data_IF_932527935979
#
_entry.id   IF_932527935979
#
_cell.length_a   1.000
_cell.length_b   1.000
_cell.length_c   1.000
_cell.angle_alpha   90.00
_cell.angle_beta   90.00
_cell.angle_gamma   90.00
#
_symmetry.space_group_name_H-M   'P 1'
#
loop_
_entity.id
_entity.type
_entity.pdbx_description
1 polymer ?
#
# COMPACT_ATOMS: atom_id res chain seq x y z
N UNK A 1 7.78 -30.30 -16.87
CA UNK A 1 7.12 -29.81 -17.65
C UNK A 1 6.83 -28.50 -17.11
N UNK A 2 6.72 -27.89 -15.90
CA UNK A 2 6.19 -26.97 -15.42
C UNK A 2 7.06 -25.60 -15.51
N UNK A 3 8.57 -25.77 -15.71
CA UNK A 3 9.55 -24.89 -16.32
C UNK A 3 9.86 -24.55 -17.44
N UNK A 4 9.10 -25.74 -18.38
CA UNK A 4 9.66 -25.17 -20.04
C UNK A 4 8.41 -24.19 -20.01
N UNK A 5 8.80 -23.19 -21.28
CA UNK A 5 8.05 -21.92 -21.47
C UNK A 5 6.62 -22.49 -22.33
N UNK A 6 6.63 -23.33 -23.02
CA UNK A 6 5.98 -23.73 -24.15
C UNK A 6 4.64 -24.80 -23.20
N UNK A 7 5.36 -25.82 -22.70
CA UNK A 7 4.77 -27.21 -22.03
C UNK A 7 3.99 -26.59 -20.39
N UNK A 8 4.82 -25.67 -19.72
CA UNK A 8 3.83 -24.90 -18.61
C UNK A 8 2.32 -24.35 -19.47
N UNK A 9 2.11 -23.87 -20.28
CA UNK A 9 0.81 -23.46 -21.13
C UNK A 9 -0.09 -24.71 -21.26
N UNK A 10 0.27 -26.08 -21.64
CA UNK A 10 -0.25 -27.44 -21.50
C UNK A 10 -0.44 -27.49 -20.21
N UNK A 11 0.52 -27.18 -19.42
CA UNK A 11 0.09 -28.11 -17.70
C UNK A 11 -1.38 -27.00 -17.17
N UNK A 12 -0.93 -25.92 -17.56
CA UNK A 12 -1.89 -24.88 -17.41
C UNK A 12 -3.55 -25.26 -17.89
N UNK A 13 -3.72 -25.90 -19.00
CA UNK A 13 -4.91 -25.41 -19.67
C UNK A 13 -5.13 -27.34 -18.89
N UNK A 14 -4.02 -28.32 -18.56
CA UNK A 14 -4.53 -29.61 -18.13
C UNK A 14 -5.67 -29.08 -16.83
N UNK A 15 -4.88 -28.43 -16.09
CA UNK A 15 -5.50 -27.62 -14.90
C UNK A 15 -6.95 -27.19 -15.00
N UNK A 16 -6.91 -26.53 -15.97
CA UNK A 16 -8.54 -25.89 -16.17
C UNK A 16 -9.67 -27.21 -16.55
N UNK A 17 -9.38 -28.22 -16.82
CA UNK A 17 -9.82 -29.25 -17.28
C UNK A 17 -9.82 -30.49 -16.29
N UNK A 18 -8.75 -30.78 -15.38
CA UNK A 18 -8.81 -31.78 -14.68
C UNK A 18 -10.20 -32.38 -14.25
N UNK A 19 -10.16 -33.66 -14.42
CA UNK A 19 -11.70 -34.21 -13.57
C UNK A 19 -11.22 -34.67 -11.68
N UNK A 20 -11.96 -34.42 -10.60
CA UNK A 20 -11.70 -34.60 -9.57
C UNK A 20 -10.56 -34.92 -9.21
N UNK A 21 -10.81 -36.98 -9.54
CA UNK A 21 -9.86 -37.80 -9.42
C UNK A 21 -8.79 -37.49 -9.70
N UNK A 22 -8.17 -36.74 -10.79
CA UNK A 22 -6.88 -36.73 -11.18
C UNK A 22 -6.20 -35.23 -10.36
N UNK A 23 -6.93 -34.59 -9.56
CA UNK A 23 -6.03 -33.10 -9.21
C UNK A 23 -5.45 -33.49 -7.81
N UNK A 24 -5.88 -35.16 -7.58
CA UNK A 24 -4.85 -35.30 -6.27
C UNK A 24 -4.11 -35.99 -6.53
N UNK A 25 -3.67 -36.77 -7.91
CA UNK A 25 -2.06 -37.11 -8.51
C UNK A 25 -1.83 -36.17 -8.73
N UNK A 26 -2.01 -35.45 -9.50
CA UNK A 26 -1.32 -34.28 -9.75
C UNK A 26 -0.77 -33.29 -8.56
N UNK A 27 -1.20 -32.92 -7.59
CA UNK A 27 -1.13 -32.14 -6.18
C UNK A 27 0.04 -33.07 -5.46
N UNK A 28 -0.44 -34.69 -5.63
CA UNK A 28 1.01 -35.67 -4.73
C UNK A 28 2.66 -35.71 -5.86
N UNK A 29 2.48 -35.36 -6.96
CA UNK A 29 3.63 -34.92 -7.68
C UNK A 29 4.30 -33.93 -7.18
N UNK A 30 3.44 -32.08 -7.42
CA UNK A 30 3.67 -31.24 -6.84
C UNK A 30 3.97 -31.50 -5.35
N UNK A 31 3.40 -31.65 -4.54
CA UNK A 31 4.42 -32.01 -3.30
C UNK A 31 5.76 -33.15 -2.98
N UNK A 32 5.98 -33.56 -4.07
CA UNK A 32 7.55 -34.04 -3.79
C UNK A 32 8.66 -32.76 -4.59
N UNK A 33 8.07 -31.99 -5.51
CA UNK A 33 8.21 -31.30 -6.32
C UNK A 33 9.36 -30.06 -4.72
N UNK A 34 10.06 -29.55 -5.47
CA UNK A 34 10.73 -27.99 -5.19
C UNK A 34 10.03 -26.78 -5.21
N UNK A 35 9.31 -26.59 -3.95
CA UNK A 35 8.57 -25.42 -4.44
C UNK A 35 8.88 -24.13 -4.19
N UNK A 36 10.51 -23.93 -3.76
CA UNK A 36 10.65 -22.59 -4.07
C UNK A 36 11.21 -22.31 -5.29
N UNK A 37 11.95 -23.56 -6.56
CA UNK A 37 12.18 -23.81 -7.96
C UNK A 37 10.60 -22.81 -8.79
N UNK A 38 9.41 -23.76 -8.32
CA UNK A 38 8.33 -23.39 -8.90
C UNK A 38 8.12 -22.41 -8.95
N UNK A 39 7.73 -21.88 -7.72
CA UNK A 39 7.42 -20.31 -7.09
C UNK A 39 8.17 -18.64 -7.55
N UNK A 40 9.62 -19.48 -8.28
CA UNK A 40 10.64 -18.44 -8.33
C UNK A 40 10.90 -18.43 -9.97
N UNK A 41 10.58 -19.71 -10.68
CA UNK A 41 10.26 -19.65 -12.17
C UNK A 41 9.36 -18.80 -13.03
N UNK A 42 10.06 -18.41 -13.89
CA UNK A 42 9.06 -17.01 -15.10
C UNK A 42 8.25 -18.02 -15.37
N UNK A 43 8.10 -19.02 -15.71
CA UNK A 43 6.88 -20.04 -16.05
C UNK A 43 6.07 -20.97 -15.05
N UNK A 44 6.74 -21.23 -14.42
CA UNK A 44 5.97 -22.38 -13.34
C UNK A 44 5.80 -21.30 -12.36
N UNK A 45 5.84 -20.65 -12.31
CA UNK A 45 4.78 -19.64 -11.63
C UNK A 45 3.80 -19.41 -11.34
N UNK A 46 3.24 -19.29 -12.96
CA UNK A 46 2.04 -19.39 -13.26
C UNK A 46 1.13 -20.86 -13.14
N UNK A 47 1.58 -21.86 -13.47
CA UNK A 47 1.08 -23.35 -13.00
C UNK A 47 0.36 -23.02 -11.76
N UNK A 48 1.82 -22.99 -10.59
CA UNK A 48 1.16 -22.52 -8.91
C UNK A 48 0.51 -21.64 -8.82
N UNK A 49 0.25 -20.45 -9.69
CA UNK A 49 -0.80 -19.00 -9.42
C UNK A 49 -2.38 -19.89 -10.28
N UNK A 50 -2.17 -20.93 -11.43
CA UNK A 50 -3.18 -21.58 -11.90
C UNK A 50 -4.03 -22.71 -10.74
N UNK A 51 -3.60 -23.34 -10.35
CA UNK A 51 -3.84 -24.38 -9.34
C UNK A 51 -4.23 -23.83 -8.39
N UNK A 52 -3.94 -22.29 -7.60
CA UNK A 52 -4.19 -21.96 -6.74
C UNK A 52 -5.37 -21.43 -6.61
N UNK A 53 -6.13 -20.82 -7.95
CA UNK A 53 -7.09 -20.09 -8.57
C UNK A 53 -8.18 -21.10 -9.01
N UNK A 54 -8.16 -22.44 -9.24
CA UNK A 54 -8.69 -23.30 -10.00
C UNK A 54 -9.15 -24.03 -8.93
N UNK A 55 -8.11 -25.04 -7.97
CA UNK A 55 -8.51 -25.71 -6.86
C UNK A 55 -8.81 -25.50 -5.81
N UNK A 56 -9.76 -26.07 -4.80
CA UNK A 56 -9.98 -25.38 -3.75
C UNK A 56 -8.61 -25.69 -2.86
N UNK A 57 -8.56 -24.80 -1.44
CA UNK A 57 -7.58 -24.50 -0.87
C UNK A 57 -6.98 -26.04 -0.21
N UNK A 58 -7.51 -27.47 0.34
CA UNK A 58 -7.51 -28.00 0.79
C UNK A 58 -6.58 -28.91 -0.49
N UNK A 59 -6.58 -28.60 -1.51
CA UNK A 59 -5.59 -29.68 -2.34
C UNK A 59 -3.75 -28.89 -2.47
N UNK A 60 -3.99 -27.65 -2.20
CA UNK A 60 -2.92 -26.55 -2.05
C UNK A 60 -2.36 -26.29 -0.41
N UNK A 61 -3.19 -26.37 0.18
CA UNK A 61 -2.48 -26.51 1.86
C UNK A 61 -1.43 -26.63 1.88
N UNK A 62 -0.77 -27.65 1.43
CA UNK A 62 1.07 -28.42 1.74
C UNK A 62 2.22 -26.93 1.63
N UNK A 63 1.46 -26.42 0.42
CA UNK A 63 2.48 -25.50 0.04
C UNK A 63 2.59 -24.12 1.03
N UNK A 64 1.36 -23.75 1.75
CA UNK A 64 1.25 -22.91 2.61
C UNK A 64 2.28 -23.30 3.63
N UNK A 65 1.48 -24.93 4.28
CA UNK A 65 2.09 -25.78 5.15
C UNK A 65 3.83 -25.34 5.13
N UNK A 66 4.80 -25.69 4.20
CA UNK A 66 5.94 -25.93 3.73
C UNK A 66 6.12 -24.11 4.19
N UNK A 67 5.71 -22.94 3.58
CA UNK A 67 6.60 -22.11 3.94
C UNK A 67 6.15 -21.87 5.10
N UNK A 68 5.27 -22.28 6.00
CA UNK A 68 5.36 -21.92 7.37
C UNK A 68 6.34 -23.02 8.04
N UNK A 69 6.46 -24.17 7.94
CA UNK A 69 7.66 -24.35 8.27
C UNK A 69 8.93 -24.27 8.09
N UNK A 70 9.24 -23.19 7.27
CA UNK A 70 10.49 -23.19 6.25
C UNK A 70 10.28 -21.49 6.05
N UNK A 71 10.34 -20.54 6.80
CA UNK A 71 10.42 -19.73 6.42
C UNK A 71 11.69 -18.67 5.64
N UNK A 72 12.45 -19.63 5.33
CA UNK A 72 13.86 -18.81 4.57
C UNK A 72 13.05 -19.07 3.35
N UNK A 73 12.40 -20.00 3.03
CA UNK A 73 11.52 -20.27 1.65
C UNK A 73 10.70 -19.48 1.30
N UNK A 74 10.24 -19.29 1.99
CA UNK A 74 8.86 -18.19 2.35
C UNK A 74 9.64 -16.71 1.83
N UNK A 75 10.67 -16.52 2.62
CA UNK A 75 10.99 -15.34 2.26
C UNK A 75 12.27 -15.08 0.64
N UNK A 76 12.58 -16.33 0.62
CA UNK A 76 13.33 -16.56 -1.09
C UNK A 76 11.87 -16.36 -2.00
N UNK A 77 11.01 -16.93 -1.47
CA UNK A 77 9.71 -16.47 -2.69
C UNK A 77 9.26 -14.95 -2.76
N UNK A 78 9.39 -14.73 -1.59
CA UNK A 78 8.75 -12.80 -1.25
C UNK A 78 9.85 -12.05 -1.94
N UNK A 79 10.89 -12.23 -2.09
CA UNK A 79 12.07 -11.47 -2.23
C UNK A 79 12.19 -11.91 -4.10
N UNK A 80 11.55 -12.43 -4.61
CA UNK A 80 11.87 -12.92 -6.01
C UNK A 80 10.94 -12.44 -6.93
N UNK A 81 11.39 -11.82 -8.15
CA UNK A 81 10.50 -10.75 -9.26
C UNK A 81 9.16 -11.72 -9.54
N UNK A 82 9.24 -12.92 -9.32
CA UNK A 82 8.20 -14.19 -10.10
C UNK A 82 7.02 -14.36 -8.47
N UNK A 83 8.15 -14.97 -7.47
CA UNK A 83 7.38 -15.33 -6.03
C UNK A 83 6.66 -14.37 -5.25
N UNK A 84 6.89 -13.28 -5.65
CA UNK A 84 6.18 -12.01 -4.46
C UNK A 84 4.98 -11.81 -5.29
N UNK A 85 4.14 -12.46 -6.12
CA UNK A 85 3.00 -12.50 -6.62
C UNK A 85 2.53 -13.57 -6.29
N UNK A 86 2.91 -14.53 -6.00
CA UNK A 86 2.80 -16.12 -5.53
C UNK A 86 2.18 -15.74 -4.06
N UNK A 87 2.99 -15.61 -3.58
CA UNK A 87 2.75 -14.95 -1.72
C UNK A 87 1.93 -14.02 -1.72
N UNK A 88 1.80 -12.64 -2.45
CA UNK A 88 0.58 -12.31 -2.19
C UNK A 88 -1.02 -13.00 -2.87
N UNK A 89 -0.89 -14.03 -3.62
CA UNK A 89 -2.15 -14.52 -3.75
C UNK A 89 -2.16 -15.77 -2.86
N UNK A 90 -1.66 -15.96 -2.23
CA UNK A 90 -1.97 -16.85 -0.97
C UNK A 90 -2.60 -16.09 0.52
N UNK A 91 -1.97 -14.83 0.22
CA UNK A 91 -2.52 -13.88 1.62
C UNK A 91 -3.97 -13.75 0.98
N UNK A 92 -4.05 -13.50 -0.42
CA UNK A 92 -5.11 -12.92 -1.17
C UNK A 92 -6.59 -14.14 -0.79
N UNK A 93 -6.44 -15.38 -0.75
CA UNK A 93 -6.95 -16.45 -0.96
C UNK A 93 -6.99 -16.50 1.01
N UNK A 94 -6.12 -16.65 1.88
CA UNK A 94 -6.39 -17.19 2.96
C UNK A 94 -7.48 -15.88 3.29
N UNK A 95 -7.16 -14.35 3.22
CA UNK A 95 -7.90 -13.61 3.77
C UNK A 95 -9.74 -13.24 3.29
N UNK A 96 -9.24 -14.31 1.97
CA UNK A 96 -10.94 -13.87 1.48
C UNK A 96 -12.28 -14.45 2.10
N UNK A 97 -12.72 -13.74 3.07
CA UNK A 97 -13.93 -14.35 3.91
C UNK A 97 -15.28 -14.94 3.50
N UNK A 98 -14.84 -14.66 2.24
CA UNK A 98 -16.30 -14.88 0.86
C UNK A 98 -16.00 -16.42 0.61
N UNK A 99 -14.41 -16.89 0.39
CA UNK A 99 -14.58 -18.31 0.42
C UNK A 99 -15.39 -19.64 1.25
N UNK A 100 -15.48 -20.80 1.10
CA UNK A 100 -16.10 -22.19 1.45
C UNK A 100 -15.43 -21.78 3.11
N UNK A 101 -15.88 -22.25 4.29
CA UNK A 101 -15.15 -22.47 5.79
C UNK A 101 -14.15 -23.02 5.42
N UNK A 102 -12.88 -23.06 6.18
CA UNK A 102 -11.74 -23.96 5.93
C UNK A 102 -11.44 -23.60 7.61
N UNK A 103 -11.32 -24.55 8.54
CA UNK A 103 -10.97 -24.17 10.13
C UNK A 103 -9.46 -24.05 10.00
N UNK A 104 -8.34 -24.27 9.08
CA UNK A 104 -7.17 -24.39 9.41
C UNK A 104 -6.72 -22.65 8.69
N UNK A 105 -7.83 -22.71 7.82
CA UNK A 105 -6.84 -21.04 6.86
C UNK A 105 -7.19 -20.00 7.86
N UNK A 106 -7.58 -19.66 8.97
CA UNK A 106 -7.28 -18.79 9.52
C UNK A 106 -5.92 -18.89 10.29
N UNK A 107 -5.67 -20.13 10.93
CA UNK A 107 -4.27 -20.08 11.16
C UNK A 107 -3.03 -20.40 10.60
N UNK A 108 -2.91 -20.40 9.54
CA UNK A 108 -2.21 -20.92 8.18
C UNK A 108 -1.82 -19.14 8.14
N UNK A 109 -3.31 -18.13 7.81
CA UNK A 109 -2.69 -16.89 7.64
C UNK A 109 -2.05 -16.09 8.57
N UNK A 110 -2.53 -16.00 10.12
CA UNK A 110 -1.86 -16.20 11.14
C UNK A 110 -0.89 -16.42 11.21
N UNK A 111 0.20 -17.45 11.07
CA UNK A 111 1.76 -18.10 10.96
C UNK A 111 2.30 -17.85 9.99
N UNK A 112 1.52 -17.70 8.97
CA UNK A 112 2.33 -16.89 7.54
C UNK A 112 2.59 -15.14 7.79
N UNK A 113 1.53 -14.66 8.41
CA UNK A 113 1.34 -13.27 8.64
C UNK A 113 2.37 -13.07 9.89
N UNK A 114 2.74 -13.78 10.91
CA UNK A 114 3.60 -13.49 11.92
C UNK A 114 5.27 -13.68 11.14
N UNK A 115 5.10 -14.66 10.43
CA UNK A 115 6.78 -14.68 9.42
C UNK A 115 7.02 -13.15 8.77
N UNK A 116 5.68 -12.94 8.16
CA UNK A 116 6.21 -11.49 7.41
C UNK A 116 5.94 -10.46 8.03
N UNK A 117 5.76 -10.50 9.06
CA UNK A 117 5.39 -8.86 9.88
C UNK A 117 6.68 -9.11 10.45
N UNK A 118 7.33 -9.85 11.23
CA UNK A 118 8.57 -9.90 12.18
C UNK A 118 9.81 -10.09 11.28
N UNK A 119 9.72 -9.82 9.95
CA UNK A 119 10.58 -9.68 8.62
C UNK A 119 10.58 -8.08 8.18
N UNK A 120 9.68 -7.64 8.51
CA UNK A 120 9.20 -6.20 7.53
C UNK A 120 9.95 -5.55 7.37
N UNK A 121 11.16 -4.84 8.18
CA UNK A 121 11.88 -4.11 7.75
C UNK A 121 13.32 -4.66 6.35
N UNK A 122 13.42 -5.98 6.53
CA UNK A 122 14.05 -6.58 5.23
C UNK A 122 12.84 -6.74 4.12
N UNK A 123 11.99 -7.16 4.43
CA UNK A 123 10.86 -7.01 3.40
C UNK A 123 10.53 -5.50 2.41
N UNK A 124 10.06 -4.51 3.86
CA UNK A 124 9.67 -2.95 3.24
C UNK A 124 10.94 -2.86 1.72
N UNK A 125 12.39 -3.04 2.30
CA UNK A 125 13.37 -2.74 1.47
C UNK A 125 13.84 -3.20 0.64
N UNK A 126 13.30 -4.78 0.68
CA UNK A 126 13.77 -5.20 -0.67
C UNK A 126 12.71 -4.85 -2.15
N UNK A 127 13.56 -4.99 -3.18
CA UNK A 127 12.86 -4.35 -4.53
C UNK A 127 11.79 -5.32 -4.87
N UNK A 128 11.18 -6.46 -4.65
CA UNK A 128 9.63 -6.98 -4.78
C UNK A 128 9.01 -7.30 -3.19
N UNK A 129 9.67 -7.63 -2.39
CA UNK A 129 9.04 -8.01 -1.25
C UNK A 129 8.31 -6.70 -0.82
N UNK A 130 8.82 -5.55 -1.21
CA UNK A 130 7.90 -4.36 -0.99
C UNK A 130 6.35 -3.94 -1.26
N UNK A 131 6.15 -5.45 -2.54
CA UNK A 131 5.11 -5.37 -2.93
C UNK A 131 3.93 -6.27 -2.07
N UNK A 132 4.89 -7.11 -1.39
CA UNK A 132 3.98 -8.23 -0.58
C UNK A 132 3.45 -7.36 0.86
N UNK A 133 4.31 -6.20 1.66
CA UNK A 133 4.03 -5.66 2.63
C UNK A 133 3.09 -4.40 2.21
N UNK A 134 3.20 -3.49 1.19
CA UNK A 134 2.43 -2.77 0.92
C UNK A 134 0.79 -3.72 0.48
N UNK A 135 0.78 -4.78 -0.03
CA UNK A 135 -0.22 -5.38 -0.03
C UNK A 135 -1.35 -5.55 0.92
N UNK A 136 -0.27 -6.39 2.60
CA UNK A 136 -0.60 -6.10 3.48
C UNK A 136 -1.62 -4.88 4.18
N UNK A 137 -0.72 -3.61 3.72
CA UNK A 137 -1.41 -2.63 4.33
C UNK A 137 -2.70 -2.19 3.42
N UNK A 138 -2.91 -2.66 2.44
CA UNK A 138 -4.16 -2.00 1.57
C UNK A 138 -4.90 -2.92 1.89
N UNK A 139 -4.76 -4.24 2.50
CA UNK A 139 -6.28 -5.24 2.34
C UNK A 139 -6.92 -4.58 3.59
N UNK A 140 -7.75 -4.78 3.16
CA UNK A 140 -9.13 -4.37 4.31
C UNK A 140 -9.28 -5.34 5.26
N UNK A 141 -9.90 -6.71 4.91
CA UNK A 141 -9.14 -7.74 5.99
C UNK A 141 -7.96 -8.23 6.66
N UNK A 142 -7.17 -7.62 6.31
CA UNK A 142 -5.94 -7.44 7.09
C UNK A 142 -4.78 -6.58 7.96
N UNK A 143 -6.70 -5.61 7.97
CA UNK A 143 -6.27 -4.50 9.28
C UNK A 143 -5.44 -4.65 10.73
N UNK A 144 -5.46 -5.81 11.19
CA UNK A 144 -5.06 -5.75 12.36
C UNK A 144 -3.82 -6.26 11.71
N UNK A 145 -3.05 -6.81 10.86
CA UNK A 145 -1.66 -7.26 11.00
C UNK A 145 -1.26 -5.47 9.72
N UNK A 146 -1.52 -5.02 8.94
CA UNK A 146 -1.57 -3.50 8.98
C UNK A 146 -0.89 -2.90 10.19
N UNK A 147 -1.65 -3.00 11.27
CA UNK A 147 -1.37 -1.88 12.32
C UNK A 147 -0.27 -2.05 13.30
N UNK A 148 0.05 -3.56 13.26
CA UNK A 148 0.80 -4.22 13.71
C UNK A 148 2.33 -3.92 13.12
N UNK A 149 2.14 -4.01 11.81
CA UNK A 149 3.66 -3.53 10.79
C UNK A 149 3.96 -2.13 11.18
N UNK A 150 2.55 -1.20 11.28
CA UNK A 150 3.05 0.05 11.30
C UNK A 150 4.36 0.29 12.87
N UNK A 151 3.40 0.07 13.92
CA UNK A 151 3.70 -0.16 15.22
C UNK A 151 5.17 -0.47 15.12
N UNK A 152 5.29 -1.75 14.53
CA UNK A 152 6.62 -2.72 14.95
C UNK A 152 7.60 -2.64 14.17
N UNK A 153 7.63 -1.89 12.21
CA UNK A 153 8.08 -1.60 11.53
C UNK A 153 8.58 -0.48 11.04
N UNK A 154 7.42 0.60 10.68
CA UNK A 154 7.57 1.49 10.44
C UNK A 154 7.60 2.98 11.24
N UNK A 155 7.11 2.72 12.50
CA UNK A 155 7.11 3.87 13.57
C UNK A 155 8.35 3.41 13.83
N UNK A 156 9.35 5.43 14.80
CA UNK A 156 10.50 4.98 14.96
C UNK A 156 11.57 5.02 13.86
N UNK A 157 11.02 4.37 12.39
CA UNK A 157 11.71 4.46 11.40
C UNK A 157 11.88 5.23 10.21
N UNK A 158 10.38 6.02 10.12
CA UNK A 158 10.19 6.78 9.19
C UNK A 158 10.72 7.69 8.04
N UNK A 159 11.82 8.46 9.21
CA UNK A 159 12.91 9.28 7.88
C UNK A 159 13.95 8.22 7.30
N UNK A 160 14.47 7.06 7.76
CA UNK A 160 15.29 5.91 7.17
C UNK A 160 14.59 5.38 5.90
N UNK A 161 13.44 4.77 6.26
CA UNK A 161 12.66 4.47 5.27
C UNK A 161 12.09 4.83 3.84
N UNK A 162 12.23 6.23 4.75
CA UNK A 162 11.37 7.11 3.73
C UNK A 162 12.58 8.07 2.27
N UNK A 163 13.71 7.61 3.01
CA UNK A 163 15.00 8.08 1.88
C UNK A 163 15.71 6.43 1.52
N UNK A 164 14.62 5.26 1.59
CA UNK A 164 14.60 4.49 0.45
C UNK A 164 14.30 4.32 -0.75
N UNK A 165 14.78 3.11 -1.57
CA UNK A 165 14.17 3.07 -2.98
C UNK A 165 12.41 2.56 -3.03
N UNK A 166 12.75 1.45 -2.26
CA UNK A 166 11.62 0.18 -2.19
C UNK A 166 10.85 0.71 -0.76
N UNK A 167 11.46 0.95 0.18
CA UNK A 167 10.37 0.98 1.69
C UNK A 167 9.71 2.56 1.61
N UNK A 168 10.28 3.68 0.93
CA UNK A 168 9.41 4.85 0.96
C UNK A 168 8.04 4.47 0.52
N UNK A 169 7.82 3.86 -0.70
CA UNK A 169 6.41 3.55 -1.11
C UNK A 169 5.80 2.80 0.02
N UNK A 170 6.02 1.75 0.64
CA UNK A 170 5.35 1.13 1.96
C UNK A 170 5.23 2.14 3.04
N UNK A 171 6.24 3.32 2.94
CA UNK A 171 5.89 4.40 4.01
C UNK A 171 4.63 5.22 3.39
N UNK A 172 4.40 5.47 2.05
CA UNK A 172 3.48 5.97 1.42
C UNK A 172 2.43 5.52 1.72
N UNK A 173 2.32 4.20 1.51
CA UNK A 173 1.22 3.27 1.53
C UNK A 173 0.60 3.33 2.73
N UNK A 174 1.60 3.08 4.11
CA UNK A 174 1.23 3.37 5.51
C UNK A 174 0.55 4.74 6.15
N UNK A 175 0.99 5.76 5.24
CA UNK A 175 -0.07 6.86 5.47
C UNK A 175 -1.16 7.05 4.94
N UNK A 176 -1.36 6.51 3.77
CA UNK A 176 -2.78 6.12 3.23
C UNK A 176 -3.75 5.42 3.62
N UNK A 177 -3.37 3.94 4.74
CA UNK A 177 -3.96 3.31 5.35
C UNK A 177 -4.58 3.12 6.41
N UNK A 178 -3.47 3.72 7.04
CA UNK A 178 -3.59 3.78 8.71
C UNK A 178 -4.56 4.43 9.52
N UNK A 179 -4.84 3.47 10.38
CA UNK A 179 -5.86 4.52 11.23
C UNK A 179 -5.88 5.42 11.95
N UNK A 180 -6.54 6.11 12.04
CA UNK A 180 -6.31 7.88 12.82
C UNK A 180 -5.34 8.04 13.99
N UNK A 181 -5.28 6.82 15.05
CA UNK A 181 -4.38 7.07 15.66
C UNK A 181 -2.95 6.81 15.18
N UNK A 182 -2.49 6.00 14.38
CA UNK A 182 -1.16 5.39 14.10
C UNK A 182 -0.42 6.40 12.79
N UNK A 183 -1.85 7.17 12.19
CA UNK A 183 -1.59 8.23 11.12
C UNK A 183 -1.07 9.73 12.29
N UNK A 184 -1.80 10.16 13.14
CA UNK A 184 -1.43 10.82 13.76
C UNK A 184 0.37 10.34 14.95
N UNK A 185 0.14 9.22 15.16
CA UNK A 185 1.90 9.26 15.39
C UNK A 185 3.05 9.48 13.98
N UNK A 186 2.54 8.20 13.29
CA UNK A 186 3.44 8.80 11.94
C UNK A 186 3.44 10.42 11.67
N UNK A 187 2.60 10.95 11.98
CA UNK A 187 2.73 12.61 11.40
C UNK A 187 3.30 13.25 12.32
N UNK A 188 3.41 13.08 13.96
CA UNK A 188 3.98 13.61 14.67
C UNK A 188 5.45 12.92 14.72
N UNK A 189 5.96 11.68 14.20
CA UNK A 189 7.26 11.14 14.07
C UNK A 189 7.80 12.30 13.34
N UNK A 190 7.33 12.17 11.72
CA UNK A 190 7.92 13.59 10.94
C UNK A 190 8.60 14.51 11.16
N UNK A 191 7.31 14.93 12.34
CA UNK A 191 7.14 16.64 12.61
C UNK A 191 8.52 16.78 13.75
N UNK A 192 8.16 16.06 14.92
CA UNK A 192 9.11 16.19 16.09
C UNK A 192 9.37 15.18 16.32
N UNK A 193 9.68 13.72 15.99
CA UNK A 193 10.03 12.82 16.69
C UNK A 193 11.78 12.77 15.95
N UNK A 194 12.47 13.49 15.27
CA UNK A 194 13.70 13.45 14.73
C UNK A 194 14.59 14.88 15.12
N UNK A 195 15.90 14.45 16.45
CA UNK A 195 16.73 15.71 16.70
C UNK A 195 16.89 16.28 15.28
N UNK A 196 16.33 17.54 15.24
CA UNK A 196 17.35 18.38 14.04
C UNK A 196 18.90 18.56 14.08
N UNK A 197 19.71 18.72 12.43
CA UNK A 197 20.47 18.37 12.71
C UNK A 197 21.59 19.85 13.54
N UNK A 198 22.44 19.64 14.36
CA UNK A 198 23.11 20.34 15.32
C UNK A 198 23.80 22.02 14.44
N UNK A 199 24.02 21.94 13.32
CA UNK A 199 24.53 22.96 12.93
C UNK A 199 23.87 23.90 11.94
N UNK A 200 23.72 22.78 10.78
CA UNK A 200 21.87 23.31 9.95
C UNK A 200 20.94 23.64 10.31
N UNK A 201 20.35 22.80 11.57
CA UNK A 201 19.27 23.08 12.14
C UNK A 201 18.04 21.87 11.38
N UNK A 202 18.37 21.90 9.99
CA UNK A 202 17.51 20.99 9.08
C UNK A 202 17.05 20.03 9.89
N UNK A 203 15.45 19.54 10.17
CA UNK A 203 14.83 18.35 10.52
C UNK A 203 14.55 17.51 9.52
N UNK A 204 13.84 16.62 10.06
CA UNK A 204 13.12 14.97 9.11
C UNK A 204 12.18 15.68 7.47
N UNK A 205 11.78 16.88 8.03
CA UNK A 205 10.97 17.36 7.03
C UNK A 205 11.23 17.58 5.91
N UNK A 206 12.49 18.48 6.57
CA UNK A 206 13.66 19.39 5.51
C UNK A 206 14.58 18.41 4.82
N UNK A 207 14.82 17.18 5.32
CA UNK A 207 15.64 16.15 4.44
C UNK A 207 14.75 15.26 3.75
N UNK A 208 13.87 15.33 3.92
CA UNK A 208 12.50 14.56 3.12
C UNK A 208 12.02 15.12 2.09
N UNK A 209 11.80 16.77 2.10
CA UNK A 209 11.60 17.73 1.06
C UNK A 209 12.52 17.29 -0.29
N UNK A 210 13.52 17.27 0.34
CA UNK A 210 14.50 17.49 -0.79
C UNK A 210 15.76 16.07 -1.18
N UNK A 211 14.91 15.11 -0.57
CA UNK A 211 15.52 13.51 -0.79
C UNK A 211 14.94 13.22 -2.24
N UNK A 212 15.58 12.01 -2.97
CA UNK A 212 15.20 11.34 -4.03
C UNK A 212 13.83 10.76 -4.11
N UNK A 213 14.28 9.88 -3.26
CA UNK A 213 12.59 9.41 -2.48
C UNK A 213 11.71 10.20 -1.31
N UNK A 214 12.28 10.71 -0.49
CA UNK A 214 11.48 10.93 0.89
C UNK A 214 10.46 12.48 0.08
N UNK A 215 10.49 12.86 -1.06
CA UNK A 215 9.70 13.65 -1.30
C UNK A 215 8.41 13.29 -1.96
N UNK A 216 8.40 12.31 -2.30
CA UNK A 216 7.35 11.43 -2.51
C UNK A 216 6.33 11.46 -1.22
N UNK A 217 7.00 10.60 -0.10
CA UNK A 217 5.85 10.98 1.53
C UNK A 217 5.90 12.10 1.12
N UNK A 218 6.50 13.07 1.36
CA UNK A 218 6.07 14.75 1.88
C UNK A 218 5.01 15.08 0.65
N UNK A 219 4.63 14.33 0.15
CA UNK A 219 3.90 14.88 -1.57
C UNK A 219 2.83 14.15 -0.56
N UNK A 220 2.69 12.48 -0.12
CA UNK A 220 1.83 12.04 0.60
C UNK A 220 0.86 12.84 1.35
N UNK A 221 1.73 13.34 2.15
CA UNK A 221 1.23 14.13 3.51
C UNK A 221 0.77 14.73 3.25
N UNK A 222 0.70 15.90 2.14
CA UNK A 222 0.11 16.96 1.84
C UNK A 222 -1.23 16.79 1.06
N UNK A 223 -0.97 15.58 0.56
CA UNK A 223 -2.12 14.91 -0.52
C UNK A 223 -3.47 14.67 0.85
N UNK A 224 -3.13 13.88 2.07
CA UNK A 224 -4.05 13.58 2.69
C UNK A 224 -4.62 14.70 3.52
N UNK A 225 -3.72 15.72 3.53
CA UNK A 225 -4.27 17.01 4.60
C UNK A 225 -5.40 17.84 3.39
N UNK A 226 -4.69 18.03 2.21
CA UNK A 226 -5.27 18.90 1.11
C UNK A 226 -6.59 18.01 1.24
N UNK A 227 -7.43 16.33 0.93
CA UNK A 227 -8.09 15.82 0.79
C UNK A 227 -9.45 16.11 2.17
N UNK A 228 -8.69 16.44 3.48
CA UNK A 228 -9.34 16.29 4.37
C UNK A 228 -9.64 18.34 4.02
N UNK A 229 -8.93 19.24 4.05
CA UNK A 229 -9.60 20.25 3.78
C UNK A 229 -10.43 20.59 2.63
N UNK A 230 -10.58 19.63 1.49
CA UNK A 230 -11.52 19.87 0.77
C UNK A 230 -12.91 19.14 1.31
N UNK A 231 -12.80 18.50 1.43
CA UNK A 231 -13.74 17.22 2.41
C UNK A 231 -14.62 18.58 3.53
N UNK A 232 -14.27 19.47 4.22
CA UNK A 232 -14.43 20.18 5.43
C UNK A 232 -15.02 21.28 4.44
N UNK A 233 -14.28 21.27 3.45
CA UNK A 233 -15.11 22.73 2.22
C UNK A 233 -16.70 22.19 1.87
N UNK A 234 -17.02 20.67 1.81
CA UNK A 234 -17.72 20.51 1.09
C UNK A 234 -18.72 20.19 2.47
N UNK A 235 -18.70 20.48 3.13
CA UNK A 235 -19.13 19.74 4.67
C UNK A 235 -19.61 18.56 4.97
N UNK A 236 -18.35 17.97 4.57
CA UNK A 236 -17.83 16.31 4.83
C UNK A 236 -16.73 16.70 6.26
N UNK A 237 -17.34 16.07 6.79
CA UNK A 237 -16.69 15.78 8.55
C UNK A 237 -15.78 14.39 8.56
N UNK A 238 -14.34 14.53 8.10
CA UNK A 238 -13.63 13.11 8.35
C UNK A 238 -13.27 12.98 9.90
N UNK A 239 -12.95 11.57 10.02
CA UNK A 239 -12.19 11.73 11.40
C UNK A 239 -10.48 12.73 11.54
N UNK A 240 -10.63 12.87 12.50
CA UNK A 240 -9.35 13.69 12.95
C UNK A 240 -9.37 14.80 11.96
N UNK A 241 -10.21 15.45 11.78
CA UNK A 241 -10.43 16.49 10.47
C UNK A 241 -9.88 18.03 11.36
N UNK A 242 -9.67 17.85 12.61
CA UNK A 242 -8.63 19.26 13.34
C UNK A 242 -6.94 19.12 13.00
N UNK A 243 -6.76 17.73 13.24
CA UNK A 243 -5.29 17.54 13.52
C UNK A 243 -5.03 17.54 12.11
N UNK A 244 -5.75 16.98 10.94
CA UNK A 244 -5.45 17.18 9.46
C UNK A 244 -5.20 18.23 8.86
N UNK A 245 -5.60 19.51 9.41
CA UNK A 245 -5.71 20.96 9.06
C UNK A 245 -4.48 21.34 9.97
N UNK A 246 -4.08 20.94 11.12
CA UNK A 246 -2.58 21.58 11.71
C UNK A 246 -1.55 20.47 10.96
N UNK A 247 -1.66 19.78 10.83
CA UNK A 247 -0.85 19.35 9.97
C UNK A 247 -0.58 19.95 8.60
N UNK A 248 -1.80 20.32 8.13
CA UNK A 248 -1.43 20.98 6.80
C UNK A 248 -0.88 22.60 6.67
N UNK A 249 -1.58 23.12 7.85
CA UNK A 249 -0.41 24.64 8.01
C UNK A 249 1.00 24.18 8.10
N UNK A 250 1.23 23.41 9.39
CA UNK A 250 2.81 22.80 9.09
C UNK A 250 3.42 22.86 7.81
N UNK A 251 3.10 21.75 6.98
CA UNK A 251 3.07 21.25 5.98
C UNK A 251 3.38 22.93 4.55
N UNK A 252 2.48 23.67 4.82
CA UNK A 252 2.26 25.14 4.15
C UNK A 252 3.48 25.75 4.55
N UNK A 253 3.67 26.41 6.01
CA UNK A 253 4.55 26.87 6.58
C UNK A 253 5.79 26.70 5.98
N UNK A 254 6.04 25.36 6.30
CA UNK A 254 7.60 24.67 6.06
C UNK A 254 8.06 24.76 4.16
N UNK A 255 6.87 24.71 3.06
CA UNK A 255 6.74 24.94 1.77
C UNK A 255 6.93 26.32 1.38
N UNK A 256 6.25 27.09 2.12
CA UNK A 256 6.50 28.55 2.04
C UNK A 256 7.93 28.75 2.17
N UNK A 257 8.27 28.66 3.48
CA UNK A 257 9.76 29.07 4.04
C UNK A 257 10.96 28.71 2.51
N UNK A 258 10.65 27.53 2.02
CA UNK A 258 11.19 26.59 1.07
C UNK A 258 11.13 27.29 -0.18
N UNK A 259 10.29 27.60 -0.73
CA UNK A 259 9.37 28.04 -2.38
C UNK A 259 10.41 28.07 -3.14
N UNK A 260 11.43 29.23 -2.89
CA UNK A 260 12.68 29.38 -4.19
C UNK A 260 13.60 28.37 -4.08
N UNK A 261 13.84 27.37 -3.31
CA UNK A 261 14.35 26.20 -3.48
C UNK A 261 13.89 24.98 -4.08
N UNK A 262 12.56 24.94 -3.30
CA UNK A 262 11.22 24.10 -4.03
C UNK A 262 11.32 24.41 -5.40
N UNK A 263 11.06 25.18 -5.88
CA UNK A 263 10.81 25.71 -7.32
C UNK A 263 12.21 25.48 -8.37
N UNK A 264 13.14 25.02 -7.85
CA UNK A 264 14.52 24.29 -8.50
C UNK A 264 13.96 22.60 -8.74
N UNK A 265 13.39 22.18 -7.95
CA UNK A 265 12.98 20.60 -8.20
C UNK A 265 11.82 20.43 -8.98
N UNK A 266 11.43 19.24 -9.74
CA UNK A 266 10.03 18.77 -10.30
C UNK A 266 9.36 18.18 -9.03
N UNK A 267 9.63 17.54 -8.12
CA UNK A 267 9.01 17.26 -7.06
C UNK A 267 8.77 18.77 -6.25
N UNK A 268 9.14 20.07 -5.88
CA UNK A 268 9.11 21.05 -5.33
C UNK A 268 8.32 21.51 -6.20
N UNK A 269 8.11 21.77 -7.50
CA UNK A 269 7.30 22.47 -8.33
C UNK A 269 5.48 21.72 -8.07
N UNK A 270 5.58 20.41 -7.89
CA UNK A 270 4.51 19.79 -7.71
C UNK A 270 4.19 19.87 -6.51
N UNK A 271 4.13 20.02 -5.16
CA UNK A 271 4.26 20.12 -4.50
C UNK A 271 3.51 22.11 -4.36
N UNK A 272 3.94 22.82 -4.85
CA UNK A 272 3.87 23.94 -5.01
C UNK A 272 2.37 24.45 -5.59
N UNK A 273 2.32 23.24 -7.10
CA UNK A 273 1.01 23.27 -7.31
C UNK A 273 0.14 22.80 -6.48
N UNK A 274 0.28 21.58 -5.98
CA UNK A 274 -0.84 20.84 -5.10
C UNK A 274 -1.51 22.02 -4.20
N UNK A 275 -0.27 22.81 -3.31
CA UNK A 275 -1.18 23.98 -2.43
C UNK A 275 -1.49 25.22 -3.30
N UNK A 276 -1.35 25.25 -4.67
CA UNK A 276 -1.82 26.31 -5.58
C UNK A 276 -3.48 26.20 -5.83
N UNK A 277 -3.32 24.96 -6.41
CA UNK A 277 -5.08 24.06 -6.32
C UNK A 277 -5.95 24.01 -5.72
N UNK A 278 -5.35 23.54 -4.21
CA UNK A 278 -5.73 24.01 -2.88
C UNK A 278 -6.41 25.30 -2.62
N UNK A 279 -5.63 26.02 -2.60
CA UNK A 279 -6.12 27.77 -2.62
C UNK A 279 -6.88 28.30 -3.31
N UNK A 280 -6.90 27.83 -4.68
CA UNK A 280 -7.65 28.22 -5.63
C UNK A 280 -9.20 27.71 -5.51
N UNK A 281 -9.42 26.17 -5.22
CA UNK A 281 -10.42 25.56 -4.76
C UNK A 281 -11.05 26.30 -3.78
N UNK A 282 -10.36 26.25 -2.71
CA UNK A 282 -10.94 27.55 -1.71
C UNK A 282 -11.45 28.92 -1.56
N UNK A 283 -10.86 29.58 -2.81
CA UNK A 283 -10.66 30.96 -2.75
C UNK A 283 -11.94 31.40 -3.80
N UNK A 284 -12.86 30.30 -4.59
CA UNK A 284 -13.61 30.44 -5.89
C UNK A 284 -14.73 30.79 -5.29
N UNK A 285 -15.34 30.89 -3.87
CA UNK A 285 -16.58 30.66 -3.30
C UNK A 285 -16.50 31.87 -2.66
N UNK A 286 -15.93 32.89 -2.27
CA UNK A 286 -16.29 34.54 -1.80
C UNK A 286 -17.65 34.87 -2.33
N UNK A 287 -18.43 34.31 -1.81
CA UNK A 287 -19.86 35.06 -2.54
C UNK A 287 -19.78 36.87 -3.10
N UNK A 288 -19.70 37.56 -4.06
CA UNK A 288 -19.41 38.37 -4.49
C UNK A 288 -20.76 39.27 -3.94
N UNK A 289 -21.38 39.91 -3.01
CA UNK A 289 -22.08 40.65 -2.92
C UNK A 289 -22.14 41.81 -3.73
N UNK A 290 -23.78 41.42 -4.66
CA UNK A 290 -23.96 42.28 -5.53
C UNK A 290 -24.25 41.82 -7.10
N UNK A 291 -25.40 40.59 -7.43
CA UNK A 291 -26.16 41.49 -8.60
C UNK A 291 -27.23 40.61 -8.34
N UNK A 292 -28.54 41.30 -7.99
CA UNK A 292 -30.06 40.70 -8.28
C UNK A 292 -30.28 40.02 -9.70
N UNK A 293 -30.67 38.88 -9.13
CA UNK A 293 -31.32 38.24 -10.62
C UNK A 293 -32.35 39.03 -11.23
N UNK A 294 -32.21 39.56 -12.49
CA UNK A 294 -33.26 39.66 -12.96
C UNK A 294 -34.35 38.70 -13.20
N UNK A 295 -35.76 39.41 -12.71
CA UNK A 295 -36.81 38.43 -12.78
C UNK A 295 -36.92 38.03 -14.37
N UNK A 296 -37.39 37.27 -15.55
CA UNK A 296 -38.09 37.36 -16.47
C UNK A 296 -39.33 37.92 -16.32
N UNK A 297 -40.16 38.58 -17.01
CA UNK A 297 -41.39 39.24 -17.59
C UNK A 297 -42.29 38.33 -18.13
N UNK A 298 -43.25 37.69 -17.52
CA UNK A 298 -43.70 36.53 -18.17
C UNK A 298 -45.30 37.48 -19.12
N UNK A 299 -45.15 37.32 -20.15
CA UNK A 299 -46.68 38.17 -20.91
C UNK A 299 -47.82 37.26 -20.66
N UNK A 300 -49.37 38.23 -20.58
CA UNK A 300 -50.20 36.93 -20.32
C UNK A 300 -50.80 36.18 -21.46
N UNK A 301 -50.97 34.78 -21.37
CA UNK A 301 -51.35 34.21 -22.94
C UNK A 301 -53.14 34.75 -22.43
N UNK A 302 -53.05 34.89 -23.98
CA UNK A 302 -54.75 35.19 -24.40
C UNK A 302 -55.38 34.07 -24.99
N UNK A 303 -56.83 33.78 -24.53
CA UNK A 303 -57.81 32.57 -24.78
C UNK A 303 -57.12 32.06 -26.50
#
# INVERSE_FOLDING_TARGET
MCLNRYSCRVVQKVIECLPEELKSLLMMELHSSNLVTLCTDQNANHVIQKIMNTFPLSHWQFIVEHFIRNREDLFSVAENKYGCRVVQLIIEVLSDNTKKPNKRRPQMLEEIMNHLVSNCERLASNEFANYVIQHIIKAGPLSDYRDRLIEMCLLRNLLSLAQEKYASHVVEKALEYAPPALLAEMMDEIFDGYVPHPETKKDALDIMLFHQYGNYVVQRMLDICCEAARAKRNGINLPDMEQRMEWLNRLQTRIAQNRHRLARYSSGKKILTTLQQLNDCISQTTPTRGRRPCLPVVPPKYR
#
